data_IF_822621714540
#
_entry.id   IF_822621714540
#
_cell.length_a   1.000
_cell.length_b   1.000
_cell.length_c   1.000
_cell.angle_alpha   90.00
_cell.angle_beta   90.00
_cell.angle_gamma   90.00
#
_symmetry.space_group_name_H-M   'P 1'
#
loop_
_entity.id
_entity.type
_entity.pdbx_description
1 polymer ?
#
# COMPACT_ATOMS: atom_id res chain seq x y z
N UNK A 1 -6.73 -15.13 -5.75
CA UNK A 1 -7.91 -14.93 -5.93
C UNK A 1 -8.30 -13.20 -6.35
N UNK A 2 -7.87 -12.04 -5.99
CA UNK A 2 -7.90 -11.11 -5.94
C UNK A 2 -7.26 -10.29 -7.12
N UNK A 3 -6.37 -11.35 -7.95
CA UNK A 3 -5.87 -10.75 -8.91
C UNK A 3 -6.84 -11.30 -10.64
N UNK A 4 -7.41 -12.18 -10.49
CA UNK A 4 -8.53 -12.96 -11.15
C UNK A 4 -9.53 -11.98 -11.41
N UNK A 5 -9.88 -11.09 -10.24
CA UNK A 5 -11.22 -10.36 -10.39
C UNK A 5 -10.81 -9.40 -10.77
N UNK A 6 -9.61 -8.80 -10.63
CA UNK A 6 -8.80 -7.29 -10.96
C UNK A 6 -8.99 -7.70 -12.66
N UNK A 7 -8.57 -8.60 -13.42
CA UNK A 7 -8.12 -8.77 -14.66
C UNK A 7 -9.92 -9.01 -15.47
N UNK A 8 -11.13 -10.02 -14.66
CA UNK A 8 -12.17 -9.77 -15.38
C UNK A 8 -12.83 -8.49 -15.48
N UNK A 9 -12.68 -7.53 -14.07
CA UNK A 9 -13.44 -6.44 -14.42
C UNK A 9 -12.61 -5.31 -15.55
N UNK A 10 -11.32 -5.66 -15.60
CA UNK A 10 -10.72 -4.93 -16.81
C UNK A 10 -11.09 -5.38 -18.22
N UNK A 11 -11.76 -6.80 -18.45
CA UNK A 11 -12.05 -7.36 -19.64
C UNK A 11 -13.45 -6.89 -20.25
N UNK A 12 -14.53 -6.82 -18.77
CA UNK A 12 -15.71 -6.54 -18.76
C UNK A 12 -15.90 -4.68 -18.98
N UNK A 13 -15.00 -4.18 -18.19
CA UNK A 13 -14.51 -2.16 -19.14
C UNK A 13 -14.53 -2.38 -20.70
N UNK A 14 -13.72 -2.56 -21.00
CA UNK A 14 -13.08 -3.29 -22.30
C UNK A 14 -13.78 -3.75 -23.33
N UNK A 15 -14.88 -4.63 -22.78
CA UNK A 15 -15.75 -5.21 -23.83
C UNK A 15 -17.08 -3.98 -23.99
N UNK A 16 -17.45 -3.28 -22.50
CA UNK A 16 -18.45 -1.85 -22.58
C UNK A 16 -18.09 -0.65 -23.43
N UNK A 17 -16.43 -0.80 -23.21
CA UNK A 17 -16.03 0.70 -24.24
C UNK A 17 -15.99 0.03 -25.53
N UNK A 18 -16.01 -0.98 -25.74
CA UNK A 18 -15.91 -1.43 -27.82
C UNK A 18 -17.36 -1.47 -28.16
N UNK A 19 -18.41 -1.81 -27.16
CA UNK A 19 -19.75 -1.90 -27.74
C UNK A 19 -20.39 -0.44 -27.84
N UNK A 20 -19.43 0.20 -26.94
CA UNK A 20 -20.38 2.06 -26.93
C UNK A 20 -20.24 2.39 -28.14
N UNK A 21 -18.20 2.31 -28.66
CA UNK A 21 -17.92 2.99 -29.74
C UNK A 21 -18.83 2.17 -31.30
N UNK A 22 -18.90 1.01 -30.90
CA UNK A 22 -19.92 0.31 -32.59
C UNK A 22 -21.24 0.65 -32.41
N UNK A 23 -22.20 1.34 -31.53
CA UNK A 23 -23.21 2.08 -31.35
C UNK A 23 -22.96 2.87 -31.40
N UNK A 24 -21.85 3.96 -31.62
CA UNK A 24 -21.95 5.16 -32.16
C UNK A 24 -21.61 5.15 -33.59
N UNK A 25 -20.83 4.00 -34.01
CA UNK A 25 -20.41 3.92 -35.31
C UNK A 25 -21.63 3.31 -36.21
N UNK A 26 -22.54 2.30 -35.74
CA UNK A 26 -23.70 2.04 -36.10
C UNK A 26 -24.60 3.10 -36.33
N UNK A 27 -24.85 3.81 -35.62
CA UNK A 27 -25.89 5.30 -35.66
C UNK A 27 -25.31 6.21 -36.99
N UNK A 28 -23.99 6.19 -37.16
CA UNK A 28 -23.09 6.96 -38.03
C UNK A 28 -23.50 6.71 -39.62
N UNK A 29 -23.60 4.89 -39.34
CA UNK A 29 -23.60 4.28 -40.98
C UNK A 29 -25.18 3.93 -41.40
N UNK A 30 -26.08 4.60 -40.91
CA UNK A 30 -27.41 4.38 -41.68
C UNK A 30 -27.30 5.08 -42.80
N UNK A 31 -27.47 4.22 -44.04
CA UNK A 31 -27.43 5.31 -45.04
C UNK A 31 -28.48 6.12 -45.51
N UNK A 32 -28.86 7.43 -45.81
CA UNK A 32 -30.55 7.68 -46.25
C UNK A 32 -30.59 7.29 -47.58
N UNK A 33 -31.72 6.56 -47.88
CA UNK A 33 -32.59 6.66 -49.42
C UNK A 33 -32.84 7.75 -49.82
N UNK A 34 -32.76 7.73 -51.08
CA UNK A 34 -32.38 9.11 -52.05
C UNK A 34 -34.23 9.77 -52.31
N UNK A 35 -34.04 10.78 -52.33
CA UNK A 35 -35.26 11.41 -52.06
C UNK A 35 -35.95 11.96 -53.76
N UNK A 36 -37.26 11.62 -53.89
CA UNK A 36 -37.65 11.89 -55.77
C UNK A 36 -38.38 13.35 -55.07
N UNK A 37 -38.47 13.93 -56.13
CA UNK A 37 -38.79 15.55 -55.63
C UNK A 37 -40.06 16.27 -55.21
N UNK A 38 -40.16 16.18 -53.51
CA UNK A 38 -41.54 16.94 -53.18
C UNK A 38 -41.21 17.93 -52.72
N UNK A 39 -41.71 19.25 -52.87
CA UNK A 39 -41.40 20.47 -52.82
C UNK A 39 -40.81 20.43 -50.78
N UNK A 40 -39.62 21.70 -50.84
CA UNK A 40 -38.77 21.71 -50.03
C UNK A 40 -39.26 21.57 -48.14
N UNK A 41 -39.06 20.29 -47.50
CA UNK A 41 -39.03 20.16 -45.90
C UNK A 41 -37.94 21.05 -45.51
N UNK A 42 -38.29 22.05 -44.76
CA UNK A 42 -37.57 22.99 -43.77
C UNK A 42 -36.12 22.13 -43.46
N UNK A 43 -34.98 22.42 -43.49
CA UNK A 43 -33.66 22.17 -42.98
C UNK A 43 -34.13 21.78 -41.67
N UNK A 44 -33.75 20.54 -41.07
CA UNK A 44 -33.59 20.53 -40.00
C UNK A 44 -32.47 20.82 -39.04
N UNK A 45 -32.88 21.76 -38.19
CA UNK A 45 -31.19 22.10 -37.40
C UNK A 45 -30.52 20.73 -37.22
N UNK A 46 -29.08 20.78 -38.15
CA UNK A 46 -28.10 19.67 -37.29
C UNK A 46 -27.96 20.29 -35.55
N UNK A 47 -27.92 19.73 -34.77
CA UNK A 47 -27.52 19.98 -33.43
C UNK A 47 -26.40 20.76 -33.77
N UNK A 48 -26.86 22.60 -33.36
CA UNK A 48 -25.33 23.08 -33.31
C UNK A 48 -25.28 22.67 -31.95
N UNK A 49 -23.98 22.27 -31.79
CA UNK A 49 -23.19 22.18 -30.07
C UNK A 49 -23.11 23.49 -29.86
N UNK A 50 -24.44 24.09 -29.08
CA UNK A 50 -24.26 25.00 -28.54
C UNK A 50 -23.04 25.51 -27.45
N UNK A 51 -22.52 26.81 -28.32
CA UNK A 51 -21.40 27.30 -27.12
C UNK A 51 -21.54 27.08 -25.68
N UNK A 52 -22.38 26.86 -25.22
CA UNK A 52 -22.94 26.55 -23.94
C UNK A 52 -22.80 25.25 -23.60
N UNK A 53 -22.78 24.29 -24.52
CA UNK A 53 -22.56 23.04 -24.21
C UNK A 53 -21.46 22.48 -24.06
N UNK A 54 -20.79 23.04 -25.09
CA UNK A 54 -19.29 22.93 -25.14
C UNK A 54 -18.81 23.27 -23.53
N UNK A 55 -18.70 25.02 -23.17
CA UNK A 55 -18.44 24.85 -22.25
C UNK A 55 -18.62 24.02 -20.68
N UNK A 56 -19.75 23.55 -20.98
CA UNK A 56 -20.51 22.79 -19.63
C UNK A 56 -19.41 21.62 -19.75
N UNK A 57 -19.42 20.90 -20.98
CA UNK A 57 -18.37 19.71 -21.16
C UNK A 57 -17.27 20.11 -21.09
N UNK A 58 -16.13 21.36 -21.33
CA UNK A 58 -15.02 21.63 -20.63
C UNK A 58 -15.24 21.77 -19.53
N UNK A 59 -15.82 22.25 -18.65
CA UNK A 59 -16.20 22.32 -16.98
C UNK A 59 -16.46 20.86 -16.49
N UNK A 60 -17.02 19.96 -16.87
CA UNK A 60 -16.52 18.83 -16.63
C UNK A 60 -15.57 17.90 -16.88
N UNK A 61 -14.85 17.87 -17.92
CA UNK A 61 -13.63 18.10 -18.23
C UNK A 61 -12.75 18.30 -17.38
N UNK A 62 -12.53 19.50 -16.93
CA UNK A 62 -11.37 20.11 -15.87
C UNK A 62 -12.11 19.47 -14.52
N UNK A 63 -13.27 19.16 -13.80
CA UNK A 63 -13.41 19.06 -12.61
C UNK A 63 -12.75 17.19 -12.85
N UNK A 64 -12.91 16.47 -13.70
CA UNK A 64 -12.71 14.99 -14.35
C UNK A 64 -10.69 14.98 -13.98
N UNK A 65 -10.35 15.94 -14.62
CA UNK A 65 -9.08 16.25 -14.36
C UNK A 65 -8.45 16.49 -13.13
N UNK A 66 -9.21 17.21 -12.54
CA UNK A 66 -8.36 18.09 -11.11
C UNK A 66 -9.14 16.87 -9.80
N UNK A 67 -9.84 15.66 -10.11
CA UNK A 67 -10.12 14.62 -9.48
C UNK A 67 -9.18 13.65 -9.50
N UNK A 68 -8.62 13.61 -10.82
CA UNK A 68 -7.74 12.39 -11.05
C UNK A 68 -6.28 13.00 -10.47
N UNK A 69 -5.58 14.34 -10.90
CA UNK A 69 -4.51 15.24 -10.09
C UNK A 69 -4.68 14.71 -8.61
N UNK A 70 -5.59 14.83 -8.11
CA UNK A 70 -5.85 14.98 -6.63
C UNK A 70 -5.76 13.27 -5.84
N UNK A 71 -6.15 12.50 -6.55
CA UNK A 71 -6.22 11.05 -6.54
C UNK A 71 -4.82 10.81 -6.97
N UNK A 72 -4.12 11.14 -8.26
CA UNK A 72 -2.82 10.83 -8.57
C UNK A 72 -1.40 11.16 -7.49
N UNK A 73 -1.64 12.88 -6.74
CA UNK A 73 -1.31 12.98 -5.67
C UNK A 73 -1.31 12.63 -4.12
N UNK A 74 -2.91 12.01 -4.28
CA UNK A 74 -2.68 11.19 -2.86
C UNK A 74 -2.37 10.05 -2.62
N UNK A 75 -2.01 9.08 -4.35
CA UNK A 75 -1.87 8.55 -4.32
C UNK A 75 -0.12 8.27 -4.31
N UNK A 76 0.70 9.15 -4.85
CA UNK A 76 2.02 9.33 -4.91
C UNK A 76 2.55 9.86 -3.26
N UNK A 77 1.75 10.33 -2.58
CA UNK A 77 2.11 10.51 -0.94
C UNK A 77 2.23 8.96 -0.09
N UNK A 78 1.39 7.99 -0.66
CA UNK A 78 1.63 7.05 0.38
C UNK A 78 3.06 6.65 0.60
N UNK A 79 3.53 6.29 1.80
CA UNK A 79 4.73 6.08 1.78
C UNK A 79 5.01 4.45 1.37
N UNK A 80 6.11 4.09 0.47
CA UNK A 80 6.32 2.85 -0.19
C UNK A 80 6.43 1.58 1.33
N UNK A 81 5.23 0.68 2.10
CA UNK A 81 5.81 -0.20 2.53
C UNK A 81 5.95 -1.21 2.14
N UNK A 82 7.16 -1.94 2.55
CA UNK A 82 7.27 -3.63 2.79
C UNK A 82 7.29 -4.29 3.96
N UNK A 83 6.91 -5.24 3.73
CA UNK A 83 6.21 -6.49 5.12
C UNK A 83 7.73 -7.53 4.72
N UNK A 84 8.36 -7.94 5.79
CA UNK A 84 8.98 -8.71 5.97
C UNK A 84 8.76 -9.88 7.16
N UNK A 85 8.30 -11.07 6.51
CA UNK A 85 7.85 -12.00 8.19
C UNK A 85 8.54 -12.91 8.60
N UNK A 86 8.40 -13.80 9.09
CA UNK A 86 9.48 -15.18 9.04
C UNK A 86 9.99 -15.90 7.94
N UNK A 87 8.92 -15.87 6.78
CA UNK A 87 9.57 -16.57 5.76
C UNK A 87 9.78 -15.36 4.47
N UNK A 88 9.86 -14.33 4.89
CA UNK A 88 10.53 -13.24 3.33
C UNK A 88 11.78 -13.37 2.96
N UNK A 89 11.98 -14.28 2.31
CA UNK A 89 13.87 -14.56 1.59
C UNK A 89 13.85 -13.62 0.18
N UNK A 90 13.91 -12.13 0.74
CA UNK A 90 14.37 -10.98 -0.41
C UNK A 90 16.12 -10.92 0.55
N UNK A 91 17.11 -11.72 -0.28
CA UNK A 91 18.28 -11.78 0.34
C UNK A 91 18.71 -10.35 0.56
N UNK A 92 18.52 -9.07 -0.09
CA UNK A 92 18.89 -7.55 -0.09
C UNK A 92 18.23 -7.43 1.29
N UNK A 93 17.20 -7.79 1.98
CA UNK A 93 16.94 -7.25 3.14
C UNK A 93 17.43 -8.29 4.41
N UNK A 94 18.34 -9.25 4.13
CA UNK A 94 18.48 -10.08 4.93
C UNK A 94 19.59 -9.83 5.88
N UNK A 95 21.03 -8.64 5.31
CA UNK A 95 21.70 -8.16 6.47
C UNK A 95 21.49 -6.83 7.24
N UNK A 96 19.96 -6.24 6.89
CA UNK A 96 19.80 -5.10 7.58
C UNK A 96 18.76 -5.73 8.29
N UNK A 97 17.77 -6.86 7.88
CA UNK A 97 17.39 -7.42 9.02
C UNK A 97 18.09 -8.37 10.19
N UNK A 98 18.91 -8.90 9.71
CA UNK A 98 20.09 -9.63 10.45
C UNK A 98 20.68 -8.53 11.65
N UNK A 99 20.95 -7.29 11.48
CA UNK A 99 21.25 -6.48 12.32
C UNK A 99 20.71 -5.62 13.17
N UNK A 100 19.79 -5.46 12.77
CA UNK A 100 18.30 -5.35 13.70
C UNK A 100 18.26 -6.57 14.73
N UNK A 101 17.96 -7.78 14.67
CA UNK A 101 17.68 -8.80 15.02
C UNK A 101 18.37 -8.34 16.02
N UNK A 102 20.26 -8.60 15.63
CA UNK A 102 21.46 -8.18 16.13
C UNK A 102 21.08 -7.26 17.56
N UNK A 103 20.74 -6.31 16.82
CA UNK A 103 20.62 -5.21 18.00
C UNK A 103 19.63 -5.32 18.61
N UNK A 104 18.37 -5.51 19.00
CA UNK A 104 17.07 -6.06 19.70
C UNK A 104 17.66 -7.21 20.72
N UNK A 105 18.41 -8.10 20.32
CA UNK A 105 19.10 -9.19 21.39
C UNK A 105 20.17 -8.64 22.00
N UNK A 106 20.86 -8.06 21.46
CA UNK A 106 21.66 -7.37 22.48
C UNK A 106 21.49 -6.21 23.75
N UNK A 107 20.25 -5.30 23.01
CA UNK A 107 19.91 -4.50 23.86
C UNK A 107 18.75 -5.43 24.77
N UNK A 108 17.93 -6.15 24.47
CA UNK A 108 17.43 -7.24 25.14
C UNK A 108 17.97 -7.97 26.18
N UNK A 109 19.04 -8.40 26.27
CA UNK A 109 19.99 -9.12 26.70
C UNK A 109 20.28 -8.37 28.39
N UNK A 110 20.50 -6.82 27.83
CA UNK A 110 21.05 -6.00 29.09
C UNK A 110 20.09 -5.41 29.37
N UNK A 111 18.65 -5.55 29.25
CA UNK A 111 17.57 -4.79 29.45
C UNK A 111 16.57 -5.92 30.30
N UNK A 112 16.85 -6.88 30.67
CA UNK A 112 15.90 -7.79 30.30
C UNK A 112 15.35 -8.21 31.82
N UNK A 113 13.51 -7.53 32.24
CA UNK A 113 13.12 -7.25 33.45
C UNK A 113 13.31 -7.82 34.75
N UNK A 114 14.14 -7.46 35.75
CA UNK A 114 14.22 -7.71 37.09
C UNK A 114 13.53 -8.46 37.35
N UNK A 115 11.90 -7.92 37.48
CA UNK A 115 11.03 -8.25 38.13
C UNK A 115 11.06 -10.26 36.93
N UNK A 116 10.76 -10.74 36.11
CA UNK A 116 11.41 -11.75 36.09
C UNK A 116 12.29 -12.59 35.43
N UNK A 117 13.15 -11.86 35.51
CA UNK A 117 14.74 -13.01 35.53
C UNK A 117 15.13 -14.12 36.54
N UNK A 118 15.12 -15.19 35.81
CA UNK A 118 15.81 -16.37 36.46
C UNK A 118 13.70 -16.92 37.04
N UNK A 119 12.81 -16.77 36.72
CA UNK A 119 11.61 -16.74 36.42
C UNK A 119 10.23 -17.15 35.85
N UNK A 120 10.28 -15.64 35.14
CA UNK A 120 9.18 -15.44 34.12
C UNK A 120 10.11 -16.10 32.50
N UNK A 121 9.39 -16.44 31.83
CA UNK A 121 9.77 -17.19 29.90
C UNK A 121 8.74 -17.07 29.07
N UNK A 122 8.40 -16.71 28.20
CA UNK A 122 7.36 -16.78 27.40
C UNK A 122 7.79 -16.27 25.95
N UNK A 123 6.58 -16.53 25.22
CA UNK A 123 6.93 -15.76 23.87
C UNK A 123 6.17 -14.91 23.15
N UNK A 124 6.51 -13.41 22.76
CA UNK A 124 5.65 -12.60 21.89
C UNK A 124 5.74 -12.84 20.25
N UNK A 125 4.51 -12.04 19.51
CA UNK A 125 4.93 -11.93 18.30
C UNK A 125 4.87 -10.12 18.04
N UNK A 126 5.92 -9.62 17.61
CA UNK A 126 5.96 -8.22 17.72
C UNK A 126 5.96 -7.67 15.92
N UNK A 127 5.18 -6.96 15.64
CA UNK A 127 5.83 -5.96 14.37
C UNK A 127 6.54 -4.36 14.76
N UNK A 128 7.18 -4.11 13.62
CA UNK A 128 7.92 -3.19 14.21
C UNK A 128 8.19 -2.48 13.05
N UNK A 129 7.53 -1.42 12.83
CA UNK A 129 7.52 -0.60 11.16
C UNK A 129 8.86 0.21 11.39
N UNK A 130 9.89 0.81 10.35
CA UNK A 130 10.88 1.55 10.68
C UNK A 130 10.73 2.32 9.32
N UNK A 131 11.37 3.73 9.46
CA UNK A 131 11.05 4.71 8.63
C UNK A 131 12.77 4.16 7.86
N UNK A 132 12.89 4.86 6.33
CA UNK A 132 14.20 4.66 5.79
C UNK A 132 15.48 5.53 6.61
N UNK A 133 15.13 6.59 7.40
CA UNK A 133 16.01 7.11 8.34
C UNK A 133 16.82 6.53 9.56
N UNK A 134 15.93 5.46 10.19
CA UNK A 134 15.96 4.19 10.69
C UNK A 134 15.42 4.86 11.86
N UNK A 135 14.82 5.67 11.94
CA UNK A 135 13.20 5.54 13.15
C UNK A 135 12.04 4.53 13.54
N UNK A 136 11.28 5.01 14.35
CA UNK A 136 10.21 3.83 14.11
C UNK A 136 9.40 4.40 14.36
N UNK A 137 8.67 4.08 13.29
CA UNK A 137 7.12 4.64 12.76
C UNK A 137 6.15 4.33 13.68
N UNK A 138 6.02 2.91 14.12
CA UNK A 138 5.26 2.20 15.24
C UNK A 138 6.10 0.53 15.50
N UNK A 139 4.97 0.72 16.88
CA UNK A 139 5.11 -1.18 16.85
C UNK A 139 4.41 -1.66 17.96
N UNK A 140 3.51 -2.60 17.83
CA UNK A 140 2.65 -3.81 17.82
C UNK A 140 2.72 -4.61 18.18
N UNK A 141 2.48 -5.40 19.69
CA UNK A 141 2.55 -6.66 19.81
C UNK A 141 1.13 -7.52 19.32
N UNK A 142 1.63 -8.50 18.04
CA UNK A 142 0.19 -8.87 17.52
C UNK A 142 -0.18 -10.38 18.67
N UNK A 143 0.99 -11.07 19.15
CA UNK A 143 0.53 -12.10 20.15
C UNK A 143 0.93 -11.56 21.65
N UNK A 144 0.62 -11.16 22.43
CA UNK A 144 0.97 -11.52 23.65
C UNK A 144 1.78 -12.61 24.29
N UNK A 145 2.57 -12.26 25.35
CA UNK A 145 3.35 -13.75 25.79
C UNK A 145 2.49 -14.09 27.03
N UNK A 146 1.52 -13.92 26.81
CA UNK A 146 0.41 -14.05 28.54
C UNK A 146 1.26 -13.78 29.46
N UNK A 147 2.16 -12.81 29.78
CA UNK A 147 3.20 -12.14 30.46
C UNK A 147 3.25 -10.34 30.33
N UNK A 148 2.22 -9.70 31.47
CA UNK A 148 2.62 -7.60 30.83
C UNK A 148 4.03 -7.61 30.93
N UNK A 149 4.66 -8.13 31.79
CA UNK A 149 6.05 -7.80 31.95
C UNK A 149 7.01 -8.03 31.26
N UNK A 150 6.92 -8.77 30.44
CA UNK A 150 7.45 -9.04 29.02
C UNK A 150 7.22 -8.62 28.00
N UNK A 151 5.84 -8.58 27.75
CA UNK A 151 5.06 -7.27 26.53
C UNK A 151 5.45 -5.81 26.77
N UNK A 152 5.75 -5.56 28.21
CA UNK A 152 5.95 -3.88 28.59
C UNK A 152 7.41 -4.38 28.16
N UNK A 153 8.40 -5.15 28.31
CA UNK A 153 9.99 -5.09 28.42
C UNK A 153 10.11 -5.29 26.65
N UNK A 154 9.25 -6.06 25.93
CA UNK A 154 9.55 -5.43 24.51
C UNK A 154 9.66 -4.69 23.54
N UNK A 155 8.23 -3.71 24.34
CA UNK A 155 8.51 -2.08 23.63
C UNK A 155 9.20 -1.26 23.98
N UNK A 156 9.73 -1.60 25.80
CA UNK A 156 10.91 -0.84 26.18
C UNK A 156 12.14 -1.15 25.63
N UNK A 157 12.47 -2.63 25.14
CA UNK A 157 13.96 -2.70 24.28
C UNK A 157 13.50 -1.93 22.62
N UNK A 158 12.50 -2.12 21.83
CA UNK A 158 12.11 -1.16 21.14
C UNK A 158 12.63 0.21 21.19
N UNK A 159 12.00 0.61 22.18
CA UNK A 159 12.56 2.63 22.23
C UNK A 159 13.97 2.77 22.88
N UNK A 160 14.74 1.34 23.67
CA UNK A 160 16.05 1.83 24.24
C UNK A 160 17.00 1.45 22.77
N UNK A 161 16.19 1.04 21.75
CA UNK A 161 16.77 0.38 20.25
C UNK A 161 16.92 1.38 19.33
N UNK A 162 15.96 2.69 19.25
CA UNK A 162 15.89 3.43 18.25
C UNK A 162 17.34 4.60 18.53
N UNK A 163 17.36 5.13 17.78
CA UNK A 163 17.24 4.81 16.60
C UNK A 163 18.09 3.38 15.68
N UNK A 164 17.33 2.53 14.56
CA UNK A 164 17.26 1.66 13.72
C UNK A 164 19.14 2.09 12.59
N UNK A 165 19.59 1.86 12.04
CA UNK A 165 20.22 1.80 11.35
C UNK A 165 19.71 2.15 10.07
N UNK A 166 20.15 3.67 9.32
CA UNK A 166 19.33 4.30 8.26
C UNK A 166 19.50 2.53 6.85
N UNK A 167 18.23 2.83 6.36
CA UNK A 167 18.35 2.14 4.97
C UNK A 167 19.30 2.12 3.97
N UNK A 168 19.73 0.58 3.54
CA UNK A 168 21.37 1.16 2.43
C UNK A 168 20.63 1.06 1.25
N UNK A 169 21.13 2.01 0.39
CA UNK A 169 20.63 2.34 -0.73
C UNK A 169 19.95 1.74 -1.67
N UNK A 170 20.20 -0.10 -2.03
CA UNK A 170 19.45 -1.43 -2.07
C UNK A 170 17.86 -1.07 -1.77
N UNK A 171 17.62 -0.71 -0.41
CA UNK A 171 16.16 -0.84 0.13
C UNK A 171 15.47 0.37 0.22
N UNK A 172 16.26 1.86 0.38
CA UNK A 172 15.79 2.86 0.01
C UNK A 172 15.12 3.10 -0.80
N UNK A 173 15.63 2.64 -2.20
CA UNK A 173 15.17 2.90 -3.55
C UNK A 173 13.92 2.89 -3.68
N UNK A 174 13.57 1.75 -2.70
CA UNK A 174 11.82 0.93 -3.82
C UNK A 174 11.02 0.78 -1.98
N UNK A 175 11.57 1.19 -0.69
CA UNK A 175 11.41 1.09 0.51
C UNK A 175 11.33 2.23 1.47
N UNK A 176 10.60 2.57 1.51
CA UNK A 176 10.26 4.05 2.82
C UNK A 176 10.22 3.41 4.24
N UNK A 177 9.53 2.44 4.23
CA UNK A 177 9.07 1.85 5.68
C UNK A 177 9.30 0.52 5.63
N UNK A 178 10.20 -0.24 6.57
CA UNK A 178 10.06 -1.73 6.98
C UNK A 178 9.32 -2.60 7.91
N UNK A 179 8.80 -3.24 7.69
CA UNK A 179 7.60 -3.56 8.76
C UNK A 179 8.27 -4.80 8.83
N UNK A 180 8.75 -5.30 9.92
CA UNK A 180 9.59 -6.62 10.63
C UNK A 180 8.31 -7.11 11.67
N UNK A 181 7.85 -7.99 10.95
CA UNK A 181 7.27 -9.16 11.92
C UNK A 181 7.99 -10.13 12.52
N UNK A 182 8.16 -10.37 13.68
CA UNK A 182 8.98 -11.58 14.88
C UNK A 182 8.73 -11.82 15.79
N UNK A 183 8.89 -13.21 16.20
CA UNK A 183 8.88 -13.87 17.94
C UNK A 183 9.58 -13.65 18.47
N UNK A 184 10.12 -13.38 19.55
CA UNK A 184 10.67 -12.63 20.17
C UNK A 184 10.29 -13.59 21.48
N UNK A 185 11.59 -14.61 22.02
CA UNK A 185 11.39 -15.93 23.20
C UNK A 185 12.47 -15.06 24.07
N UNK A 186 11.93 -14.70 25.01
CA UNK A 186 12.32 -14.04 26.52
C UNK A 186 12.77 -15.86 27.03
N UNK A 187 14.03 -16.59 27.27
CA UNK A 187 14.44 -17.99 27.75
C UNK A 187 15.10 -17.74 29.00
N UNK A 188 15.34 -18.77 29.28
CA UNK A 188 16.14 -19.11 30.83
C UNK A 188 17.33 -18.82 30.98
N UNK A 189 18.38 -18.00 31.35
CA UNK A 189 19.41 -17.47 31.25
C UNK A 189 19.28 -16.02 31.08
N UNK A 190 18.42 -15.40 31.25
CA UNK A 190 17.84 -14.29 30.95
C UNK A 190 18.20 -13.84 29.61
N UNK A 191 17.81 -14.66 28.73
CA UNK A 191 18.24 -14.37 26.99
C UNK A 191 17.10 -13.96 26.24
N UNK A 192 16.99 -13.15 25.73
CA UNK A 192 15.94 -12.91 24.58
C UNK A 192 16.46 -13.02 22.85
N UNK A 193 15.73 -13.73 22.04
CA UNK A 193 16.18 -14.50 20.61
C UNK A 193 15.10 -14.05 20.16
N UNK A 194 15.20 -13.40 19.04
CA UNK A 194 14.67 -12.69 17.45
C UNK A 194 14.05 -13.55 16.71
N UNK A 195 13.17 -14.41 16.25
CA UNK A 195 12.85 -15.62 15.23
C UNK A 195 12.12 -15.04 14.09
#
# INVERSE_FOLDING_TARGET
DAVRRAQRRLQELEAKQRQLLAQEQAERAVPKPDPKPEPAPQAQPQPQLSGVDLRDSALMLARMEAQIARQIEEYNKRPRKTHIGARAKETRFAQYVEAWRQKIERIGNLNYPEGARGRIYGSLRMTVAIRADGSVESMQIDRSSGHRILDAAAEKIVRLAEPFAPFPPEIRRDTDILVITRTWTFAPGDRLYND
#
